data_IF_951868047914
#
_entry.id   IF_951868047914
#
_cell.length_a   1.000
_cell.length_b   1.000
_cell.length_c   1.000
_cell.angle_alpha   90.00
_cell.angle_beta   90.00
_cell.angle_gamma   90.00
#
_symmetry.space_group_name_H-M   'P 1'
#
loop_
_entity.id
_entity.type
_entity.pdbx_description
1 polymer ?
#
# COMPACT_ATOMS: atom_id res chain seq x y z
N UNK A 1 7.40 3.34 -8.37
CA UNK A 1 6.77 3.71 -9.91
C UNK A 1 5.47 4.20 -9.89
N UNK A 2 5.45 5.42 -9.38
CA UNK A 2 4.14 6.69 -9.30
C UNK A 2 3.71 7.05 -11.16
N UNK A 3 4.94 6.96 -11.56
CA UNK A 3 4.53 7.72 -13.26
C UNK A 3 3.82 7.75 -13.73
N UNK A 4 2.55 6.42 -14.03
CA UNK A 4 1.69 6.43 -15.29
C UNK A 4 0.49 7.02 -14.22
N UNK A 5 0.14 6.69 -12.71
CA UNK A 5 -0.85 7.41 -12.19
C UNK A 5 -1.04 9.04 -11.95
N UNK A 6 0.22 9.20 -11.92
CA UNK A 6 0.09 10.64 -11.55
C UNK A 6 -0.05 11.77 -12.90
N UNK A 7 -0.42 11.09 -14.35
CA UNK A 7 -0.39 11.92 -15.22
C UNK A 7 -2.08 11.44 -15.44
N UNK A 8 -2.53 10.62 -14.73
CA UNK A 8 -4.34 10.58 -15.20
C UNK A 8 -5.15 11.42 -13.99
N UNK A 9 -4.40 11.04 -12.36
CA UNK A 9 -5.00 11.73 -11.34
C UNK A 9 -3.78 12.42 -10.50
N UNK A 10 -4.20 13.39 -10.11
CA UNK A 10 -3.68 14.33 -9.48
C UNK A 10 -4.40 15.31 -8.36
N UNK A 11 -4.36 15.65 -7.14
CA UNK A 11 -2.73 15.02 -6.29
C UNK A 11 -3.16 13.39 -6.12
N UNK A 12 -1.58 13.05 -6.13
CA UNK A 12 -2.02 11.34 -5.27
C UNK A 12 -1.67 11.44 -4.46
N UNK A 13 -1.85 10.95 -3.32
CA UNK A 13 -1.81 10.99 -1.94
C UNK A 13 -1.50 10.04 -1.04
N UNK A 14 -0.26 10.15 -0.33
CA UNK A 14 0.59 9.02 0.22
C UNK A 14 -0.34 8.83 1.32
N UNK A 15 -0.16 7.75 1.86
CA UNK A 15 -0.54 7.56 3.43
C UNK A 15 1.14 7.21 4.31
N UNK A 16 1.45 7.99 5.16
CA UNK A 16 2.32 7.46 6.15
C UNK A 16 2.03 7.53 7.55
N UNK A 17 2.82 6.60 8.37
CA UNK A 17 2.38 6.03 9.57
C UNK A 17 2.64 7.49 10.99
N UNK A 18 3.79 8.34 10.34
CA UNK A 18 3.99 9.34 10.73
C UNK A 18 4.44 10.79 10.07
N UNK A 19 3.89 11.65 10.66
CA UNK A 19 4.06 12.73 10.71
C UNK A 19 5.33 13.86 10.39
N UNK A 20 5.30 14.44 9.33
CA UNK A 20 6.76 15.14 8.72
C UNK A 20 8.00 14.35 8.88
N UNK A 21 7.91 13.22 8.59
CA UNK A 21 9.36 12.44 8.53
C UNK A 21 10.13 12.65 7.28
N UNK A 22 11.23 13.85 7.72
CA UNK A 22 12.28 13.70 6.87
C UNK A 22 12.26 12.14 5.88
N UNK A 23 11.93 12.62 4.40
CA UNK A 23 12.40 11.50 3.96
C UNK A 23 13.67 11.18 4.13
N UNK A 24 13.90 9.97 5.46
CA UNK A 24 15.17 9.56 5.41
C UNK A 24 15.72 8.65 3.60
N UNK A 25 17.13 9.83 3.35
CA UNK A 25 17.40 9.71 2.41
C UNK A 25 17.06 7.94 1.11
N UNK A 26 17.24 8.15 -0.16
CA UNK A 26 17.69 7.23 -0.88
C UNK A 26 17.08 5.85 -0.98
N UNK A 27 15.77 5.98 -1.76
CA UNK A 27 15.42 4.99 -2.53
C UNK A 27 14.41 5.73 -3.30
N UNK A 28 13.41 6.96 -3.29
CA UNK A 28 12.62 7.94 -3.95
C UNK A 28 13.74 8.82 -4.56
N UNK A 29 14.09 8.85 -6.36
CA UNK A 29 15.03 9.61 -6.67
C UNK A 29 14.18 11.05 -6.44
N UNK A 30 15.12 11.97 -7.54
CA UNK A 30 14.80 13.57 -7.42
C UNK A 30 12.93 13.34 -7.54
N UNK A 31 12.83 12.76 -8.73
CA UNK A 31 11.41 12.73 -9.58
C UNK A 31 10.21 12.79 -8.31
N UNK A 32 10.64 11.78 -7.37
CA UNK A 32 9.27 12.05 -6.09
C UNK A 32 9.37 13.62 -5.58
N UNK A 33 10.41 14.40 -4.94
CA UNK A 33 10.60 15.46 -4.24
C UNK A 33 9.93 16.71 -5.78
N UNK A 34 10.18 16.05 -7.07
CA UNK A 34 9.73 17.30 -7.81
C UNK A 34 8.23 17.54 -7.70
N UNK A 35 7.76 16.28 -8.13
CA UNK A 35 6.18 15.57 -7.98
C UNK A 35 5.68 16.66 -7.12
N UNK A 36 6.34 16.41 -5.72
CA UNK A 36 5.94 17.31 -4.44
C UNK A 36 6.02 18.70 -4.27
N UNK A 37 6.89 18.73 -4.82
CA UNK A 37 7.28 20.32 -5.32
C UNK A 37 5.96 20.77 -6.06
N UNK A 38 5.32 20.32 -7.16
CA UNK A 38 4.47 20.41 -8.27
C UNK A 38 3.19 20.69 -7.42
N UNK A 39 3.05 19.67 -6.40
CA UNK A 39 1.55 19.97 -5.92
C UNK A 39 0.89 18.88 -6.46
N UNK A 40 2.02 17.55 -7.08
CA UNK A 40 0.81 16.39 -7.91
C UNK A 40 1.16 15.13 -7.05
N UNK A 41 1.95 15.06 -5.68
CA UNK A 41 2.28 14.19 -4.69
C UNK A 41 1.93 14.87 -3.30
N UNK A 42 1.12 14.26 -2.32
CA UNK A 42 0.63 14.99 -0.91
C UNK A 42 0.99 14.09 0.03
N UNK A 43 1.85 13.93 0.96
CA UNK A 43 1.81 12.95 2.10
C UNK A 43 0.86 13.64 3.15
N UNK A 44 0.07 12.08 4.07
CA UNK A 44 -1.14 12.57 4.57
C UNK A 44 -1.07 11.19 5.39
N UNK A 45 -1.18 11.94 6.95
CA UNK A 45 -1.08 10.58 8.10
C UNK A 45 -2.41 10.60 8.80
N UNK A 46 -3.47 9.34 8.77
CA UNK A 46 -4.85 9.59 9.19
C UNK A 46 -4.49 9.44 10.71
N UNK A 47 -3.40 9.34 11.33
CA UNK A 47 -3.67 9.88 12.64
C UNK A 47 -2.37 10.57 13.08
N UNK A 48 -2.36 11.91 13.36
CA UNK A 48 -1.50 12.60 13.84
C UNK A 48 -0.87 11.96 15.10
N UNK A 49 0.54 12.13 15.02
CA UNK A 49 1.02 12.11 16.53
C UNK A 49 1.04 13.43 17.47
N UNK A 50 0.85 14.36 17.08
CA UNK A 50 1.10 15.55 17.25
C UNK A 50 2.50 15.95 18.31
N UNK A 51 2.00 15.90 19.67
CA UNK A 51 2.59 16.06 20.60
C UNK A 51 3.78 14.91 21.09
N UNK A 52 3.24 13.87 20.81
CA UNK A 52 4.15 12.81 21.33
C UNK A 52 4.76 12.13 20.03
N UNK A 53 5.01 12.33 18.86
CA UNK A 53 5.59 12.31 17.50
C UNK A 53 7.24 12.23 18.19
N UNK A 54 8.04 13.14 18.82
CA UNK A 54 9.22 12.96 19.01
C UNK A 54 9.90 11.96 19.80
N UNK A 55 8.66 11.44 20.91
CA UNK A 55 9.01 10.80 21.41
C UNK A 55 8.46 8.87 20.47
N UNK A 56 7.86 9.01 19.96
CA UNK A 56 7.86 8.12 18.92
C UNK A 56 9.20 7.69 18.35
N UNK A 57 9.04 8.64 17.77
CA UNK A 57 10.95 8.81 16.60
C UNK A 57 11.82 8.13 17.46
N UNK A 58 12.41 8.69 18.65
CA UNK A 58 13.22 7.55 19.44
C UNK A 58 12.87 6.52 19.81
N UNK A 59 11.60 6.20 20.02
CA UNK A 59 11.45 4.64 20.54
C UNK A 59 11.91 3.53 18.72
N UNK A 60 11.36 4.23 17.63
CA UNK A 60 11.83 3.92 16.52
C UNK A 60 13.23 3.73 15.94
N UNK A 61 13.78 4.99 16.75
CA UNK A 61 15.35 4.62 16.58
C UNK A 61 15.97 3.83 17.19
N UNK A 62 15.95 3.74 18.75
CA UNK A 62 16.11 2.79 19.84
C UNK A 62 16.00 1.07 19.14
N UNK A 63 14.80 1.05 18.46
CA UNK A 63 14.61 -0.55 17.95
C UNK A 63 15.23 -0.73 16.59
N UNK A 64 15.16 0.69 15.68
CA UNK A 64 16.73 0.25 15.23
C UNK A 64 18.34 -0.50 15.19
N UNK A 65 18.48 0.70 16.20
CA UNK A 65 19.50 0.24 17.08
C UNK A 65 20.23 -0.84 17.85
N UNK A 66 19.29 -1.31 18.02
CA UNK A 66 18.92 -2.79 18.63
C UNK A 66 18.59 -3.92 17.94
N UNK A 67 19.57 -4.37 17.16
CA UNK A 67 18.67 -5.28 15.51
C UNK A 67 18.15 -6.62 16.22
N UNK A 68 19.05 -6.93 17.24
CA UNK A 68 19.01 -8.11 17.91
C UNK A 68 17.48 -8.41 19.00
N UNK A 69 17.49 -7.21 19.66
CA UNK A 69 15.96 -7.32 20.33
C UNK A 69 14.84 -7.03 19.18
N UNK A 70 15.06 -6.24 18.21
CA UNK A 70 14.36 -6.21 17.32
C UNK A 70 14.25 -7.42 16.56
N UNK A 71 15.15 -8.17 16.04
CA UNK A 71 15.09 -9.80 15.40
C UNK A 71 14.40 -10.88 16.27
N UNK A 72 14.45 -10.51 17.71
CA UNK A 72 13.34 -11.43 18.29
C UNK A 72 12.10 -10.80 18.58
N UNK A 73 11.97 -9.42 18.51
CA UNK A 73 10.47 -9.11 18.41
C UNK A 73 9.75 -9.35 16.96
N UNK A 74 10.21 -9.33 15.74
CA UNK A 74 9.89 -9.65 14.44
C UNK A 74 9.90 -11.00 14.85
N UNK A 75 10.43 -11.96 15.31
CA UNK A 75 10.30 -13.36 15.16
C UNK A 75 9.31 -13.72 15.80
N UNK A 76 9.04 -13.32 17.08
CA UNK A 76 7.99 -12.87 17.96
C UNK A 76 6.60 -13.08 17.30
N UNK A 77 6.31 -11.93 16.70
CA UNK A 77 5.08 -11.15 15.85
C UNK A 77 5.12 -12.38 15.06
N UNK A 78 5.70 -12.49 14.20
CA UNK A 78 5.36 -13.44 12.79
C UNK A 78 5.52 -14.77 13.18
N UNK A 79 5.41 -15.56 14.56
CA UNK A 79 5.23 -16.93 15.22
C UNK A 79 3.92 -16.86 15.79
N UNK A 80 3.40 -15.25 16.59
CA UNK A 80 2.30 -14.84 16.67
C UNK A 80 1.17 -15.49 15.81
N UNK A 81 1.45 -14.86 14.49
CA UNK A 81 0.64 -14.78 13.81
C UNK A 81 0.63 -15.91 12.65
N UNK A 82 1.15 -16.92 13.11
CA UNK A 82 0.93 -18.40 12.47
C UNK A 82 0.02 -19.03 13.78
N UNK A 83 0.60 -18.84 15.22
CA UNK A 83 0.01 -19.56 16.27
C UNK A 83 -1.77 -19.20 16.52
N UNK A 84 -2.40 -18.46 15.74
CA UNK A 84 -4.06 -17.89 15.74
C UNK A 84 -5.01 -19.17 15.72
N UNK A 85 -4.67 -20.26 15.83
CA UNK A 85 -5.42 -21.59 16.06
C UNK A 85 -5.01 -22.44 16.85
N UNK A 86 -4.09 -22.50 17.73
CA UNK A 86 -4.07 -23.25 18.67
C UNK A 86 -3.14 -22.74 20.43
N UNK A 87 -3.81 -22.68 21.24
CA UNK A 87 -3.80 -22.35 22.65
C UNK A 87 -4.00 -21.13 23.29
N UNK A 88 -4.70 -20.74 24.36
CA UNK A 88 -4.45 -19.62 25.09
C UNK A 88 -3.60 -19.07 25.94
N UNK A 89 -2.73 -20.06 25.87
CA UNK A 89 -1.10 -19.46 27.03
C UNK A 89 -0.32 -19.51 26.62
N UNK A 90 -0.31 -18.43 25.13
CA UNK A 90 0.90 -17.73 24.50
C UNK A 90 0.57 -16.31 24.35
N UNK A 91 1.94 -15.67 24.66
CA UNK A 91 1.61 -14.30 24.55
C UNK A 91 0.96 -13.33 23.41
N UNK A 92 -0.01 -12.81 23.55
CA UNK A 92 -1.20 -12.20 22.98
C UNK A 92 -0.12 -11.31 22.04
N UNK A 93 -0.04 -10.88 20.28
CA UNK A 93 0.38 -9.81 19.65
C UNK A 93 0.32 -9.08 20.21
N UNK A 94 -0.76 -8.54 20.86
CA UNK A 94 -1.00 -7.22 21.72
C UNK A 94 -0.09 -7.11 22.95
N UNK A 95 -0.76 -8.06 23.65
CA UNK A 95 0.69 -8.14 24.60
C UNK A 95 2.24 -7.95 25.01
N UNK A 96 2.55 -8.32 23.72
CA UNK A 96 4.10 -7.96 23.33
C UNK A 96 4.38 -6.42 22.99
N UNK A 97 3.57 -5.92 22.11
CA UNK A 97 3.45 -4.65 21.59
C UNK A 97 2.91 -3.46 22.99
N UNK A 98 2.14 -4.20 23.79
CA UNK A 98 1.75 -3.11 24.83
C UNK A 98 3.20 -2.70 25.55
N UNK A 99 3.69 -4.66 25.89
CA UNK A 99 5.00 -4.37 26.93
C UNK A 99 6.11 -3.38 26.23
N UNK A 100 6.13 -3.83 25.08
CA UNK A 100 7.03 -2.73 24.20
C UNK A 100 6.97 -1.12 24.88
N UNK A 101 5.32 -0.78 24.69
CA UNK A 101 5.24 1.05 24.71
C UNK A 101 5.32 0.81 25.85
N UNK A 102 4.95 0.06 27.05
CA UNK A 102 4.87 0.43 28.35
C UNK A 102 6.69 0.39 29.01
N UNK A 103 7.72 -0.30 28.62
CA UNK A 103 8.61 -0.65 28.69
C UNK A 103 9.72 1.48 28.17
N UNK A 104 8.74 1.86 27.30
CA UNK A 104 9.37 3.00 26.94
C UNK A 104 8.29 4.28 27.57
N UNK A 105 7.66 3.91 28.75
CA UNK A 105 6.69 5.10 29.34
C UNK A 105 5.21 5.01 28.76
N UNK A 106 4.82 4.59 28.00
CA UNK A 106 3.58 5.02 27.27
C UNK A 106 2.56 4.20 28.35
N UNK A 107 1.95 4.90 29.33
CA UNK A 107 1.01 4.53 30.16
C UNK A 107 -0.46 4.25 29.84
N UNK A 108 -1.32 3.67 30.67
CA UNK A 108 -2.82 3.15 30.21
C UNK A 108 -3.62 3.62 30.90
N UNK A 109 -4.63 5.05 30.51
CA UNK A 109 -5.69 5.33 30.65
C UNK A 109 -6.54 5.61 30.41
N UNK A 110 -7.56 4.45 29.78
CA UNK A 110 -9.06 4.35 29.38
C UNK A 110 -9.17 4.76 28.23
N UNK A 111 -9.06 6.63 27.96
CA UNK A 111 -8.71 7.12 26.93
C UNK A 111 -7.48 7.04 26.13
N UNK A 112 -6.62 6.48 26.75
CA UNK A 112 -5.18 5.94 26.09
C UNK A 112 -5.16 4.47 25.65
N UNK A 113 -6.42 3.67 25.94
CA UNK A 113 -6.27 2.23 24.82
C UNK A 113 -6.55 2.61 23.17
N UNK A 114 -7.17 3.51 22.97
CA UNK A 114 -7.42 3.78 21.23
C UNK A 114 -6.41 4.53 20.88
N UNK A 115 -5.50 5.50 21.57
CA UNK A 115 -4.36 6.28 21.74
C UNK A 115 -3.22 4.65 21.46
N UNK A 116 -2.85 3.74 22.34
CA UNK A 116 -2.22 2.52 22.21
C UNK A 116 -2.63 1.84 21.05
N UNK A 117 -3.31 1.38 21.01
CA UNK A 117 -4.30 0.84 19.63
C UNK A 117 -3.37 1.63 18.42
N UNK A 118 -3.63 2.85 18.07
CA UNK A 118 -2.70 3.75 16.95
C UNK A 118 -1.56 3.46 17.19
N UNK A 119 -1.07 3.71 18.14
CA UNK A 119 0.42 3.25 18.67
C UNK A 119 1.01 2.00 17.55
N UNK A 120 0.29 1.23 18.67
CA UNK A 120 0.67 -0.29 18.28
C UNK A 120 0.57 -0.48 16.51
N UNK A 121 -0.35 0.17 15.64
CA UNK A 121 -0.50 -0.05 14.85
C UNK A 121 0.37 0.64 13.85
N UNK A 122 0.92 1.91 14.16
CA UNK A 122 1.93 2.77 13.73
C UNK A 122 3.13 1.61 13.90
N UNK A 123 3.53 1.24 14.89
CA UNK A 123 4.75 0.70 14.87
C UNK A 123 5.12 -0.53 14.15
N UNK A 124 3.94 -1.40 14.00
CA UNK A 124 3.87 -2.43 13.00
C UNK A 124 4.30 -2.08 11.52
N UNK A 125 3.61 -0.72 11.04
CA UNK A 125 3.69 0.04 10.17
C UNK A 125 5.60 0.01 9.58
N UNK A 126 5.91 0.96 11.18
CA UNK A 126 7.47 1.25 11.06
C UNK A 126 8.33 -0.53 11.25
N UNK A 127 8.20 -1.19 11.55
CA UNK A 127 8.53 -2.28 11.75
C UNK A 127 8.58 -3.39 10.17
N UNK A 128 7.60 -2.93 9.70
CA UNK A 128 7.66 -3.36 8.19
C UNK A 128 8.31 -2.57 7.46
N UNK A 129 8.46 -1.52 7.79
CA UNK A 129 9.60 -0.71 6.61
C UNK A 129 11.03 -0.93 6.57
N UNK A 130 10.97 -1.09 8.17
CA UNK A 130 12.86 -1.75 8.50
C UNK A 130 12.84 -3.51 7.73
N UNK A 131 12.06 -4.24 8.00
CA UNK A 131 11.31 -5.47 7.31
C UNK A 131 11.85 -5.16 5.73
N UNK A 132 11.35 -4.60 4.98
CA UNK A 132 11.23 -4.60 3.63
C UNK A 132 12.65 -4.06 2.95
N UNK A 133 13.14 -3.07 4.08
CA UNK A 133 14.46 -2.44 3.53
C UNK A 133 15.60 -3.64 4.40
N UNK A 134 15.46 -4.28 4.85
CA UNK A 134 16.71 -5.41 5.28
C UNK A 134 16.27 -6.74 4.21
N UNK A 135 15.09 -6.69 3.79
CA UNK A 135 14.68 -7.58 2.51
C UNK A 135 15.33 -7.37 1.62
N UNK A 136 15.00 -6.50 0.66
CA UNK A 136 15.71 -5.79 -0.26
C UNK A 136 17.46 -6.17 -0.42
N UNK A 137 18.42 -5.36 0.99
CA UNK A 137 19.37 -5.74 1.31
C UNK A 137 19.97 -7.14 0.75
N UNK A 138 19.42 -7.40 1.78
CA UNK A 138 19.58 -9.88 1.36
C UNK A 138 18.95 -9.63 -0.13
N UNK A 139 18.07 -9.45 -0.60
CA UNK A 139 18.23 -10.00 -2.13
C UNK A 139 19.15 -8.88 -2.83
N UNK A 140 19.64 -7.96 -2.96
CA UNK A 140 20.62 -7.21 -3.58
C UNK A 140 22.20 -8.64 -3.33
N UNK A 141 21.95 -8.93 -2.33
CA UNK A 141 23.43 -9.12 -1.81
C UNK A 141 23.00 -10.78 -2.51
N UNK A 142 22.20 -11.42 -2.35
CA UNK A 142 21.59 -12.98 -2.89
C UNK A 142 22.02 -12.69 -3.80
N UNK A 143 21.51 -11.55 -5.13
CA UNK A 143 21.80 -11.22 -6.42
C UNK A 143 23.52 -11.57 -6.38
N UNK A 144 24.09 -10.39 -6.01
CA UNK A 144 25.42 -10.52 -5.98
C UNK A 144 26.44 -11.75 -6.03
N UNK A 145 25.79 -12.60 -5.06
CA UNK A 145 26.68 -14.14 -4.54
C UNK A 145 25.85 -15.21 -5.90
N UNK A 146 24.55 -14.67 -6.59
CA UNK A 146 24.37 -15.94 -7.39
C UNK A 146 25.31 -14.89 -8.63
N UNK A 147 25.32 -13.93 -9.13
CA UNK A 147 26.26 -13.65 -10.14
C UNK A 147 27.62 -14.11 -9.92
N UNK A 148 28.17 -13.67 -9.16
CA UNK A 148 29.62 -14.65 -9.04
C UNK A 148 29.65 -16.00 -9.09
N UNK A 149 28.66 -16.55 -8.27
CA UNK A 149 28.43 -18.46 -8.27
C UNK A 149 28.11 -18.36 -9.78
N UNK A 150 27.69 -17.84 -10.41
CA UNK A 150 27.52 -17.95 -12.10
C UNK A 150 28.87 -18.11 -12.89
N UNK A 151 29.96 -16.80 -12.26
CA UNK A 151 30.71 -16.84 -12.78
C UNK A 151 31.66 -17.85 -12.70
N UNK A 152 32.05 -18.17 -11.34
CA UNK A 152 32.58 -18.70 -10.80
C UNK A 152 32.38 -20.44 -11.48
N UNK A 153 31.32 -20.77 -11.50
CA UNK A 153 30.65 -22.12 -12.46
C UNK A 153 31.01 -21.93 -14.44
N UNK A 154 30.83 -20.99 -14.61
CA UNK A 154 31.09 -20.86 -15.92
C UNK A 154 31.94 -20.72 -16.30
N UNK A 155 33.84 -20.85 -15.02
CA UNK A 155 34.63 -20.69 -15.32
C UNK A 155 35.39 -22.14 -15.34
N UNK A 156 34.43 -22.89 -14.05
CA UNK A 156 34.35 -24.16 -13.63
C UNK A 156 33.94 -25.35 -14.50
N UNK A 157 32.92 -25.27 -15.28
CA UNK A 157 32.42 -26.22 -15.97
C UNK A 157 32.06 -25.49 -17.63
N UNK A 158 32.72 -26.61 -18.27
CA UNK A 158 32.33 -27.00 -19.62
C UNK A 158 31.67 -28.07 -19.71
N UNK A 159 30.20 -27.72 -19.14
CA UNK A 159 28.92 -29.04 -18.77
C UNK A 159 29.01 -29.66 -17.57
N UNK A 160 28.29 -29.61 -16.62
CA UNK A 160 27.18 -30.29 -16.09
C UNK A 160 26.24 -29.16 -15.14
N UNK A 161 24.98 -30.21 -14.93
CA UNK A 161 24.20 -29.53 -14.64
C UNK A 161 24.32 -28.88 -13.00
N UNK A 162 23.38 -27.38 -12.77
CA UNK A 162 23.04 -26.73 -11.38
C UNK A 162 22.42 -27.81 -10.54
N UNK A 163 22.99 -27.89 -9.41
CA UNK A 163 22.35 -28.39 -8.07
C UNK A 163 22.66 -27.45 -6.68
N UNK A 164 21.32 -26.46 -7.10
CA UNK A 164 20.87 -25.39 -5.82
C UNK A 164 19.75 -25.43 -5.32
N UNK A 165 18.99 -26.64 -4.66
CA UNK A 165 17.71 -26.38 -4.11
C UNK A 165 17.61 -25.12 -2.88
N UNK A 166 19.06 -24.74 -2.50
CA UNK A 166 19.04 -24.06 -1.26
C UNK A 166 18.28 -22.63 -1.26
N UNK A 167 18.80 -21.94 -2.90
CA UNK A 167 17.87 -20.82 -2.83
C UNK A 167 16.62 -20.69 -2.98
N UNK A 168 16.00 -21.75 -3.53
CA UNK A 168 14.71 -22.05 -3.54
C UNK A 168 13.56 -22.43 -2.29
N UNK A 169 14.25 -22.91 -1.29
CA UNK A 169 13.88 -23.18 -0.42
C UNK A 169 14.35 -22.03 0.74
N UNK A 170 14.76 -21.05 0.58
CA UNK A 170 15.15 -20.05 1.20
C UNK A 170 14.32 -18.89 0.64
N UNK A 171 14.06 -18.95 -0.75
CA UNK A 171 12.96 -18.01 -1.57
C UNK A 171 11.46 -17.91 -1.07
N UNK A 172 11.38 -19.25 -0.21
CA UNK A 172 9.89 -19.54 -0.04
C UNK A 172 9.33 -19.34 1.10
N UNK A 173 10.26 -19.82 2.13
CA UNK A 173 10.17 -19.33 3.46
C UNK A 173 10.09 -17.33 3.72
N UNK A 174 10.89 -16.89 3.06
CA UNK A 174 11.18 -15.28 2.36
C UNK A 174 9.54 -14.89 2.03
N UNK A 175 9.05 -15.27 1.25
CA UNK A 175 7.46 -15.24 0.39
C UNK A 175 6.60 -15.42 1.57
N UNK A 176 6.36 -16.28 2.45
CA UNK A 176 5.43 -16.57 3.32
C UNK A 176 5.36 -15.47 4.28
N UNK A 177 7.04 -15.05 5.07
CA UNK A 177 7.10 -14.18 5.95
C UNK A 177 6.53 -12.80 5.09
N UNK A 178 6.78 -12.18 4.31
CA UNK A 178 6.36 -11.06 3.57
C UNK A 178 4.93 -10.90 3.58
N UNK A 179 3.73 -12.15 2.94
CA UNK A 179 2.52 -12.05 2.90
C UNK A 179 1.90 -12.02 4.22
N UNK A 180 2.67 -12.40 5.41
CA UNK A 180 3.05 -12.28 6.89
C UNK A 180 2.60 -10.97 7.48
N UNK A 181 3.96 -10.28 6.69
CA UNK A 181 3.67 -8.90 7.05
C UNK A 181 2.81 -7.94 6.45
N UNK A 182 2.34 -8.17 5.16
CA UNK A 182 1.67 -7.45 4.27
C UNK A 182 0.16 -7.72 5.26
N UNK A 183 -0.06 -9.06 5.49
CA UNK A 183 -1.35 -8.91 6.51
C UNK A 183 -1.50 -7.95 7.48
N UNK A 184 -0.21 -7.84 8.18
CA UNK A 184 -0.15 -7.29 9.76
C UNK A 184 -0.39 -5.69 9.17
N UNK A 185 -0.05 -5.07 8.36
CA UNK A 185 0.35 -3.90 7.74
C UNK A 185 -1.12 -3.57 7.12
N UNK A 186 -1.99 -4.23 6.61
CA UNK A 186 -3.32 -3.78 5.89
C UNK A 186 -3.64 -3.82 7.11
N UNK A 187 -3.58 -4.28 8.44
CA UNK A 187 -4.74 -4.40 9.62
C UNK A 187 -4.33 -3.23 10.32
N UNK A 188 -2.61 -2.95 10.02
CA UNK A 188 -2.72 -1.82 11.10
C UNK A 188 -3.21 -0.56 10.00
N UNK A 189 -2.93 -0.33 8.84
CA UNK A 189 -3.64 0.70 8.03
C UNK A 189 -5.09 0.72 8.22
N UNK A 190 -5.90 -0.24 8.14
CA UNK A 190 -7.22 -0.32 8.50
C UNK A 190 -7.73 0.03 9.81
N UNK A 191 -6.74 -0.09 10.49
CA UNK A 191 -7.17 0.64 12.53
C UNK A 191 -7.01 1.67 11.88
N UNK A 192 -6.39 2.55 11.77
CA UNK A 192 -5.17 4.49 11.41
C UNK A 192 -6.91 4.42 10.60
N UNK A 193 -6.82 4.17 9.36
CA UNK A 193 -7.70 4.89 8.90
C UNK A 193 -9.30 4.91 8.99
N UNK A 194 -9.81 4.27 9.98
CA UNK A 194 -10.86 3.79 10.69
C UNK A 194 -10.88 4.58 11.93
N UNK A 195 -10.15 4.24 12.84
CA UNK A 195 -10.33 4.94 13.57
C UNK A 195 -9.18 6.58 13.96
N UNK A 196 -8.95 6.75 12.91
CA UNK A 196 -7.99 8.32 12.61
C UNK A 196 -9.15 9.33 12.46
N UNK A 197 -8.64 10.31 12.17
CA UNK A 197 -9.30 11.78 11.91
C UNK A 197 -9.50 11.20 9.90
N UNK A 198 -10.61 11.75 9.57
CA UNK A 198 -11.20 11.18 8.33
C UNK A 198 -10.13 12.41 7.35
N UNK A 199 -9.92 12.09 6.31
CA UNK A 199 -9.02 12.80 4.99
C UNK A 199 -9.91 14.37 4.98
N UNK A 200 -9.08 15.62 4.92
CA UNK A 200 -9.46 16.61 4.46
C UNK A 200 -10.20 16.83 3.66
N UNK A 201 -9.70 16.14 2.31
CA UNK A 201 -10.15 15.51 1.29
C UNK A 201 -10.72 14.24 0.96
N UNK A 202 -12.05 13.58 0.50
CA UNK A 202 -12.28 12.74 0.80
C UNK A 202 -11.24 11.76 -0.58
N UNK A 203 -10.40 11.03 -0.40
CA UNK A 203 -10.03 10.65 -1.58
C UNK A 203 -10.61 9.86 -2.77
N UNK A 204 -11.24 10.34 -3.92
CA UNK A 204 -12.00 9.59 -5.01
C UNK A 204 -11.99 8.62 -5.08
N UNK A 205 -10.25 8.15 -5.31
CA UNK A 205 -10.53 5.86 -5.34
C UNK A 205 -9.01 5.58 -4.54
N UNK A 206 -9.55 4.52 -3.72
CA UNK A 206 -7.93 3.82 -3.21
C UNK A 206 -7.54 3.19 -4.03
N UNK A 207 -6.06 3.02 -4.59
CA UNK A 207 -5.21 2.50 -5.06
C UNK A 207 -4.72 0.93 -4.58
N UNK A 208 -4.91 -0.32 -4.96
CA UNK A 208 -4.26 -1.26 -4.92
C UNK A 208 -3.48 -2.26 -6.01
N UNK A 209 -2.36 -3.05 -5.95
CA UNK A 209 -1.61 -3.82 -6.66
C UNK A 209 -1.93 -5.22 -6.23
N UNK A 210 -2.61 -5.49 -5.33
CA UNK A 210 -2.44 -6.72 -4.63
C UNK A 210 -4.34 -7.08 -5.12
N UNK A 211 -4.33 -8.20 -5.67
CA UNK A 211 -5.67 -8.81 -5.99
C UNK A 211 -5.94 -9.51 -4.77
N UNK A 212 -5.45 -10.39 -3.89
CA UNK A 212 -5.68 -10.87 -2.33
C UNK A 212 -6.24 -9.87 -1.72
N UNK A 213 -6.05 -8.56 -1.62
CA UNK A 213 -6.32 -7.29 -0.43
C UNK A 213 -7.48 -7.44 -1.53
N UNK A 214 -7.92 -7.33 -2.86
CA UNK A 214 -9.10 -6.49 -3.27
C UNK A 214 -10.26 -7.43 -3.20
N UNK A 215 -9.93 -8.99 -3.45
CA UNK A 215 -11.01 -9.76 -3.37
C UNK A 215 -11.42 -10.28 -2.04
N UNK A 216 -10.43 -10.18 -1.00
CA UNK A 216 -11.32 -9.63 0.27
C UNK A 216 -11.95 -8.80 0.51
N UNK A 217 -11.90 -7.75 -0.03
CA UNK A 217 -12.99 -6.40 0.44
C UNK A 217 -14.06 -6.95 -0.77
N UNK A 218 -14.08 -7.66 -1.91
CA UNK A 218 -14.89 -7.87 -2.48
C UNK A 218 -16.30 -9.31 -1.63
N UNK A 219 -15.49 -9.96 -0.85
CA UNK A 219 -16.11 -10.67 -0.50
C UNK A 219 -16.44 -10.45 1.04
N UNK A 220 -16.25 -9.10 1.70
CA UNK A 220 -16.90 -8.28 2.69
C UNK A 220 -18.43 -7.92 2.73
N UNK A 221 -17.89 -6.52 1.16
CA UNK A 221 -18.66 -6.16 0.69
C UNK A 221 -19.90 -7.41 -0.13
N UNK A 222 -19.30 -8.61 0.00
CA UNK A 222 -20.70 -9.15 -0.52
C UNK A 222 -21.36 -9.94 0.63
N UNK A 223 -20.58 -10.32 1.51
CA UNK A 223 -21.23 -11.00 2.69
C UNK A 223 -22.44 -10.01 3.30
N UNK A 224 -22.10 -8.79 2.85
CA UNK A 224 -22.83 -7.13 3.81
C UNK A 224 -23.82 -7.34 2.60
N UNK A 225 -23.77 -6.90 1.35
CA UNK A 225 -24.70 -6.41 0.49
C UNK A 225 -25.58 -7.51 -0.51
N UNK A 226 -25.24 -8.74 -0.58
CA UNK A 226 -25.47 -9.84 -1.25
C UNK A 226 -24.97 -9.33 -2.62
N UNK A 227 -24.32 -8.39 -2.93
CA UNK A 227 -23.62 -8.58 -4.70
C UNK A 227 -22.49 -8.25 -4.76
N UNK A 228 -21.53 -8.44 -5.53
CA UNK A 228 -20.60 -8.22 -5.86
C UNK A 228 -20.24 -6.68 -6.26
N UNK A 229 -18.90 -6.16 -6.24
CA UNK A 229 -18.59 -4.95 -6.39
C UNK A 229 -18.94 -4.56 -8.05
N UNK A 230 -19.60 -3.38 -8.22
CA UNK A 230 -19.91 -3.20 -9.88
C UNK A 230 -18.77 -2.86 -10.29
N UNK A 231 -17.73 -3.39 -11.61
CA UNK A 231 -16.96 -2.86 -12.49
C UNK A 231 -17.14 -1.50 -13.15
N UNK A 232 -16.46 -0.46 -12.62
CA UNK A 232 -17.43 0.97 -13.24
C UNK A 232 -16.60 1.04 -14.46
N UNK A 233 -14.77 1.08 -14.68
CA UNK A 233 -14.14 1.23 -15.77
C UNK A 233 -12.79 0.26 -15.89
N UNK A 234 -12.15 0.22 -17.03
CA UNK A 234 -11.03 -0.32 -16.85
C UNK A 234 -10.00 0.38 -17.91
N UNK A 235 -8.85 1.14 -16.95
CA UNK A 235 -8.67 2.14 -18.12
C UNK A 235 -6.99 1.58 -18.04
N UNK A 236 -6.47 1.75 -19.72
CA UNK A 236 -4.96 1.94 -19.95
C UNK A 236 -4.58 2.94 -19.30
N UNK A 237 -3.50 2.87 -18.80
CA UNK A 237 -2.47 4.13 -18.49
C UNK A 237 -1.35 4.50 -18.94
N UNK A 238 -0.79 5.45 -19.02
CA UNK A 238 0.34 5.99 -19.85
C UNK A 238 1.53 4.74 -19.48
N UNK A 239 2.12 4.78 -20.41
CA UNK A 239 3.30 3.67 -20.04
C UNK A 239 4.58 4.40 -19.80
N UNK A 240 5.30 3.69 -19.01
CA UNK A 240 6.62 4.47 -18.01
C UNK A 240 7.29 4.93 -18.96
N UNK A 241 7.81 6.28 -19.14
CA UNK A 241 8.68 7.37 -19.99
C UNK A 241 9.59 6.76 -19.98
N UNK A 242 10.32 5.98 -21.73
CA UNK A 242 11.25 5.46 -22.03
C UNK A 242 12.48 6.57 -22.60
N UNK A 243 12.00 7.96 -22.82
CA UNK A 243 12.00 9.32 -23.64
C UNK A 243 13.97 9.71 -23.30
N UNK A 244 14.46 10.69 -23.78
CA UNK A 244 15.84 11.29 -23.18
C UNK A 244 15.39 12.64 -23.03
N UNK A 245 13.65 12.88 -23.20
CA UNK A 245 13.10 14.35 -22.60
C UNK A 245 13.24 14.03 -21.59
N UNK A 246 12.54 15.26 -20.95
CA UNK A 246 11.84 15.69 -19.30
C UNK A 246 10.65 15.28 -19.45
N UNK A 247 10.27 14.38 -18.10
CA UNK A 247 9.23 13.92 -17.76
C UNK A 247 7.96 14.65 -17.66
N UNK A 248 8.21 16.01 -17.15
CA UNK A 248 7.10 16.45 -16.84
C UNK A 248 6.57 17.58 -18.23
N UNK A 249 7.49 17.83 -19.09
CA UNK A 249 6.83 18.32 -20.49
C UNK A 249 5.71 17.54 -21.02
N UNK A 250 6.20 16.24 -20.99
CA UNK A 250 5.26 14.92 -21.56
C UNK A 250 3.55 15.30 -20.63
N UNK A 251 3.86 15.35 -19.43
CA UNK A 251 2.76 14.88 -18.33
C UNK A 251 2.02 16.13 -19.25
N UNK A 252 2.54 17.21 -19.27
CA UNK A 252 1.52 18.94 -18.89
C UNK A 252 0.94 18.60 -20.66
N UNK A 253 1.64 18.44 -21.32
CA UNK A 253 0.83 18.35 -23.11
C UNK A 253 -0.25 16.89 -22.97
N UNK A 254 -0.01 15.76 -22.30
CA UNK A 254 -1.05 14.67 -21.90
C UNK A 254 -2.27 15.48 -21.38
N UNK A 255 -1.83 16.23 -20.22
CA UNK A 255 -3.47 17.15 -19.72
C UNK A 255 -3.97 17.97 -20.19
N UNK A 256 -2.87 18.91 -21.26
CA UNK A 256 -3.62 19.95 -21.86
C UNK A 256 -4.28 19.37 -23.04
N UNK A 257 -3.96 18.17 -23.82
CA UNK A 257 -4.70 17.74 -25.01
C UNK A 257 -5.43 16.90 -24.52
N UNK A 258 -5.96 16.49 -23.27
CA UNK A 258 -6.89 15.34 -22.84
C UNK A 258 -7.79 15.88 -21.60
N UNK A 259 -7.68 17.47 -21.80
CA UNK A 259 -8.83 18.17 -20.35
C UNK A 259 -10.10 17.70 -20.44
N UNK A 260 -10.77 17.45 -21.69
CA UNK A 260 -12.13 17.47 -21.65
C UNK A 260 -12.41 15.83 -21.17
N UNK A 261 -11.06 14.60 -21.81
CA UNK A 261 -11.34 13.16 -21.04
C UNK A 261 -11.47 12.88 -19.98
N UNK A 262 -10.54 13.85 -19.19
CA UNK A 262 -9.81 14.08 -17.61
C UNK A 262 -10.49 14.51 -16.67
N UNK A 263 -11.53 15.58 -17.32
CA UNK A 263 -12.65 16.47 -16.86
C UNK A 263 -14.01 15.14 -16.91
N UNK A 264 -14.14 14.45 -17.83
CA UNK A 264 -14.77 13.58 -17.93
C UNK A 264 -14.76 12.64 -17.40
N UNK A 265 -13.40 11.80 -16.80
CA UNK A 265 -13.40 11.18 -16.65
C UNK A 265 -13.23 11.31 -14.44
N UNK A 266 -13.22 12.65 -14.33
CA UNK A 266 -13.52 13.28 -12.89
C UNK A 266 -15.22 12.85 -12.65
N UNK A 267 -15.66 13.62 -13.65
CA UNK A 267 -17.24 13.41 -13.71
C UNK A 267 -17.84 12.12 -13.17
N UNK A 268 -17.06 10.79 -13.81
CA UNK A 268 -17.43 9.12 -13.72
C UNK A 268 -17.25 9.06 -12.63
N UNK A 269 -16.04 9.55 -12.05
CA UNK A 269 -15.72 8.63 -10.30
C UNK A 269 -16.76 9.60 -9.41
N UNK A 270 -16.81 11.11 -9.66
CA UNK A 270 -17.69 11.66 -8.70
C UNK A 270 -19.26 11.07 -9.13
N UNK A 271 -19.77 10.41 -9.71
CA UNK A 271 -21.04 9.63 -10.09
C UNK A 271 -21.21 8.43 -10.76
N UNK A 272 -20.32 7.30 -10.03
CA UNK A 272 -20.70 6.20 -10.81
C UNK A 272 -21.70 5.32 -10.92
N UNK A 273 -22.84 5.69 -10.50
CA UNK A 273 -24.21 5.64 -10.50
C UNK A 273 -24.52 5.78 -11.77
N UNK A 274 -24.35 7.09 -12.41
CA UNK A 274 -25.16 7.37 -13.86
C UNK A 274 -23.73 7.05 -15.01
N UNK A 275 -22.74 6.33 -14.80
CA UNK A 275 -21.88 5.67 -16.05
C UNK A 275 -22.18 4.82 -16.73
N UNK A 276 -22.83 5.37 -18.10
CA UNK A 276 -23.46 4.82 -19.29
C UNK A 276 -22.06 3.67 -19.81
N UNK A 277 -22.75 2.37 -20.71
CA UNK A 277 -22.20 1.99 -21.67
C UNK A 277 -21.13 2.80 -22.91
N UNK A 278 -21.42 4.06 -22.89
CA UNK A 278 -21.20 4.45 -23.94
C UNK A 278 -20.00 5.67 -23.41
N UNK A 279 -20.13 5.72 -22.09
CA UNK A 279 -18.89 6.03 -21.00
C UNK A 279 -17.91 5.50 -21.19
N UNK A 280 -17.83 4.30 -20.76
CA UNK A 280 -16.88 3.26 -20.60
C UNK A 280 -16.33 2.79 -22.25
N UNK A 281 -16.82 3.03 -22.84
CA UNK A 281 -17.08 2.82 -23.98
C UNK A 281 -15.54 3.72 -25.05
N UNK A 282 -15.66 5.04 -24.45
CA UNK A 282 -14.54 6.07 -24.27
C UNK A 282 -13.16 5.94 -23.75
N UNK A 283 -13.16 4.75 -22.97
CA UNK A 283 -11.81 5.00 -22.54
C UNK A 283 -11.18 3.58 -22.41
N UNK A 284 -12.35 2.61 -22.96
CA UNK A 284 -12.22 1.20 -23.05
C UNK A 284 -11.75 0.66 -24.59
N UNK A 285 -12.23 1.29 -25.46
CA UNK A 285 -12.70 0.95 -26.96
C UNK A 285 -10.83 1.10 -27.49
N UNK A 286 -10.15 0.10 -28.02
CA UNK A 286 -8.69 0.64 -28.69
C UNK A 286 -8.65 1.30 -29.41
N UNK A 287 -9.19 1.74 -30.40
CA UNK A 287 -9.59 2.89 -31.77
C UNK A 287 -10.32 4.28 -30.87
N UNK A 288 -10.39 4.04 -29.78
CA UNK A 288 -11.40 5.31 -29.06
C UNK A 288 -10.30 6.39 -28.78
N UNK A 289 -10.79 7.73 -28.25
CA UNK A 289 -10.14 8.49 -28.57
C UNK A 289 -9.38 8.66 -27.02
N UNK A 290 -8.98 7.96 -26.08
CA UNK A 290 -8.70 7.83 -24.64
C UNK A 290 -7.24 6.70 -25.33
N UNK A 291 -7.44 6.01 -25.90
CA UNK A 291 -6.02 5.28 -26.50
C UNK A 291 -5.24 6.21 -28.06
N UNK A 292 -6.19 6.81 -28.32
CA UNK A 292 -5.64 7.29 -29.65
C UNK A 292 -4.56 8.68 -29.06
N UNK A 293 -5.06 9.39 -27.75
CA UNK A 293 -4.50 9.94 -26.73
C UNK A 293 -3.11 10.03 -25.98
N UNK A 294 -3.30 8.60 -25.58
CA UNK A 294 -1.73 7.58 -25.17
C UNK A 294 -0.87 7.27 -25.83
N UNK A 295 -1.40 7.36 -27.47
CA UNK A 295 -0.65 6.63 -28.46
C UNK A 295 0.44 7.73 -28.51
N UNK A 296 -0.62 8.59 -28.56
CA UNK A 296 0.27 10.22 -29.22
C UNK A 296 1.33 10.56 -28.52
N UNK A 297 1.42 10.70 -26.90
CA UNK A 297 1.75 11.10 -26.10
C UNK A 297 2.32 9.90 -25.05
N UNK A 298 2.24 8.89 -25.08
CA UNK A 298 2.99 7.42 -24.10
C UNK A 298 2.71 6.81 -25.09
N UNK A 299 3.95 6.52 -26.24
CA UNK A 299 3.52 4.82 -27.47
C UNK A 299 3.91 4.33 -26.58
N UNK A 300 3.16 3.07 -26.58
CA UNK A 300 3.78 1.51 -26.23
C UNK A 300 5.24 1.19 -26.04
N UNK A 301 5.82 1.59 -27.17
CA UNK A 301 7.56 1.15 -27.63
C UNK A 301 8.15 0.54 -27.17
N UNK A 302 7.31 -1.09 -26.79
CA UNK A 302 7.99 -2.49 -26.37
C UNK A 302 7.82 -2.76 -24.85
N UNK A 303 6.96 -1.49 -24.13
CA UNK A 303 6.59 -2.04 -22.82
C UNK A 303 4.79 -2.17 -22.91
N UNK A 304 4.83 -2.90 -22.07
CA UNK A 304 3.39 -2.67 -21.72
C UNK A 304 2.33 -2.09 -21.24
N UNK A 305 1.54 -1.99 -21.35
CA UNK A 305 0.84 -0.73 -20.78
C UNK A 305 0.17 -1.25 -19.17
N UNK A 306 0.46 -0.46 -18.46
CA UNK A 306 -0.68 -1.30 -17.13
C UNK A 306 -2.24 -0.41 -17.31
N UNK A 307 -2.61 -1.56 -16.43
CA UNK A 307 -4.51 -1.03 -16.46
C UNK A 307 -4.55 -0.98 -15.16
N UNK A 308 -5.81 0.01 -15.11
CA UNK A 308 -6.47 0.29 -13.71
C UNK A 308 -7.87 -0.37 -13.97
N UNK A 309 -8.58 -1.27 -13.46
CA UNK A 309 -9.69 -1.63 -12.77
C UNK A 309 -10.11 -1.18 -11.99
N UNK A 310 -11.50 0.40 -11.86
CA UNK A 310 -11.87 0.94 -10.62
C UNK A 310 -13.51 -0.09 -10.70
N UNK A 311 -13.86 0.03 -9.33
CA UNK A 311 -14.76 -0.68 -9.05
C UNK A 311 -15.82 0.23 -7.83
N UNK A 312 -16.76 -0.45 -7.92
CA UNK A 312 -17.43 0.71 -6.81
C UNK A 312 -18.22 -0.12 -5.55
N UNK A 313 -17.53 0.27 -4.47
CA UNK A 313 -18.68 -0.25 -3.18
C UNK A 313 -19.60 0.82 -2.99
N UNK A 314 -20.59 0.94 -3.37
CA UNK A 314 -21.93 1.47 -3.00
C UNK A 314 -22.75 1.45 -1.58
N UNK A 315 -22.96 2.14 -0.77
CA UNK A 315 -23.38 1.98 0.64
C UNK A 315 -22.30 1.61 1.57
N UNK A 316 -21.14 1.60 1.71
CA UNK A 316 -20.22 0.91 2.63
C UNK A 316 -19.38 2.16 2.62
N UNK A 317 -19.05 2.59 3.76
CA UNK A 317 -17.75 3.61 4.07
C UNK A 317 -16.06 3.03 4.02
N UNK A 318 -15.36 3.81 3.28
CA UNK A 318 -13.88 3.55 3.28
C UNK A 318 -13.47 3.05 4.61
N UNK A 319 -13.75 3.52 5.85
CA UNK A 319 -13.10 3.44 6.90
C UNK A 319 -14.04 2.08 7.41
N UNK A 320 -15.06 1.77 7.56
CA UNK A 320 -15.96 0.92 8.19
C UNK A 320 -15.51 -0.87 6.55
N UNK A 321 -15.39 -0.18 5.81
CA UNK A 321 -15.09 -1.86 5.10
C UNK A 321 -13.34 -2.36 5.13
N UNK A 322 -12.55 -1.36 5.13
CA UNK A 322 -11.16 -1.93 5.79
C UNK A 322 -11.41 -2.19 6.88
N UNK A 323 -12.04 -1.47 7.46
CA UNK A 323 -11.97 -2.31 9.53
C UNK A 323 -12.37 -3.47 9.51
N UNK A 324 -14.09 -4.19 8.63
CA UNK A 324 -14.38 -5.36 8.50
C UNK A 324 -13.48 -6.57 7.75
N UNK A 325 -12.95 -5.76 6.49
CA UNK A 325 -11.98 -6.81 5.87
C UNK A 325 -10.61 -7.28 6.40
N UNK A 326 -9.87 -6.26 7.21
CA UNK A 326 -8.90 -6.59 7.41
C UNK A 326 -8.16 -6.19 9.05
N UNK A 327 -9.60 -5.06 10.00
CA UNK A 327 -8.86 -4.72 10.96
C UNK A 327 -9.32 -5.73 12.65
N UNK A 328 -10.52 -6.82 12.05
CA UNK A 328 -11.04 -7.11 13.70
C UNK A 328 -9.73 -8.41 14.11
N UNK A 329 -9.97 -8.65 14.97
CA UNK A 329 -9.35 -9.74 16.14
C UNK A 329 -10.97 -10.05 17.43
N UNK A 330 -10.18 -11.18 17.62
CA UNK A 330 -11.48 -12.21 18.83
C UNK A 330 -11.87 -10.78 19.82
N UNK A 331 -10.65 -9.62 20.23
CA UNK A 331 -11.42 -8.69 21.41
C UNK A 331 -11.92 -7.85 21.07
N UNK A 332 -13.58 -7.87 19.91
CA UNK A 332 -13.60 -6.67 18.92
C UNK A 332 -14.54 -5.47 19.80
N UNK A 333 -14.66 -5.69 21.47
CA UNK A 333 -15.68 -4.88 21.83
C UNK A 333 -15.41 -3.68 21.61
N UNK A 334 -14.64 -2.80 21.36
CA UNK A 334 -13.84 -1.42 21.56
C UNK A 334 -14.19 -0.74 19.56
N UNK A 335 -13.97 -1.58 18.98
CA UNK A 335 -14.07 -1.15 17.83
C UNK A 335 -15.28 -0.80 16.87
N UNK A 336 -16.57 -1.67 17.74
CA UNK A 336 -18.24 -1.20 17.63
C UNK A 336 -18.26 0.35 17.90
N UNK A 337 -17.90 0.74 18.98
CA UNK A 337 -18.44 1.88 19.56
C UNK A 337 -17.48 2.83 18.73
N UNK A 338 -16.83 3.06 18.19
CA UNK A 338 -16.37 4.26 17.44
C UNK A 338 -15.75 3.92 15.63
N UNK A 339 -17.25 3.19 15.31
CA UNK A 339 -17.31 2.76 14.00
C UNK A 339 -17.53 4.68 13.54
N UNK A 340 -16.96 4.63 12.34
CA UNK A 340 -17.52 6.48 11.19
C UNK A 340 -18.18 6.20 10.85
N UNK A 341 -19.38 7.14 11.20
CA UNK A 341 -20.61 6.91 10.37
C UNK A 341 -20.38 7.61 9.44
N UNK A 342 -20.40 7.36 8.22
CA UNK A 342 -19.95 7.47 6.45
C UNK A 342 -20.65 6.19 5.79
N UNK A 343 -21.46 6.66 5.31
CA UNK A 343 -22.48 5.99 4.25
C UNK A 343 -22.08 6.63 2.58
N UNK A 344 -20.27 7.10 2.70
CA UNK A 344 -20.02 7.40 1.53
C UNK A 344 -19.33 6.31 0.42
N UNK A 345 -20.03 5.64 -0.45
CA UNK A 345 -19.83 5.02 -1.51
C UNK A 345 -18.02 5.03 -1.60
N UNK A 346 -17.67 4.07 -1.32
CA UNK A 346 -16.02 3.92 -1.79
C UNK A 346 -15.45 3.63 -3.40
N UNK A 347 -15.01 3.86 -3.99
CA UNK A 347 -14.11 3.35 -4.87
C UNK A 347 -13.05 3.22 -4.72
N UNK A 348 -12.33 1.67 -5.36
CA UNK A 348 -11.48 0.74 -5.01
C UNK A 348 -10.97 0.42 -6.46
N UNK A 349 -9.34 1.00 -6.76
CA UNK A 349 -8.59 0.66 -8.08
C UNK A 349 -7.64 -0.87 -7.82
N UNK A 350 -7.72 -1.53 -9.04
CA UNK A 350 -6.59 -2.67 -8.76
C UNK A 350 -5.90 -2.55 -10.43
N UNK A 351 -4.48 -1.58 -10.02
CA UNK A 351 -3.65 -1.65 -10.58
C UNK A 351 -2.53 -3.17 -11.33
N UNK A 352 -2.78 -3.51 -12.73
CA UNK A 352 -2.71 -4.56 -13.24
C UNK A 352 -1.18 -4.09 -13.76
#
# INVERSE_FOLDING_TARGET
>A
MLIPLVQVFAPIVYCRPVENEAAETDSGGSECAELAEQGLCRFFAPAPLEADRDRFLRLVADLHNRRDDYAAQLSRLSLASLSSGSRPDQESKGSILTSLLHSHGIEERQKEKLTLLLWQARLVLKLGEFFDAEQELLRQEMQKISVKQRGLFSELSNGLANPFSLTEQLSSSAAAAADNWQRLRLRAWARIFALGRPLPDAPTVFITRSSDALDRLADEYEHRHGNLPGLILDLPLPAGYSGTGQPAGQRNLFRREGDDLLARLDGLLADPAKVSEQDRAVFQNPDGPWNSLLERCFPAGGRDRRRLSIYDFTGIGAGRLFLDSFGRDEDDGLQEKNLPAGDSGILIGLLQ
#
